data_IF_316046953729
#
_entry.id   IF_316046953729
#
_cell.length_a   1.000
_cell.length_b   1.000
_cell.length_c   1.000
_cell.angle_alpha   90.00
_cell.angle_beta   90.00
_cell.angle_gamma   90.00
#
_symmetry.space_group_name_H-M   'P 1'
#
loop_
_entity.id
_entity.type
_entity.pdbx_description
1 polymer ?
#
# COMPACT_ATOMS: atom_id res chain seq x y z
N UNK A 1 14.69 -66.45 7.67
CA UNK A 1 13.18 -65.68 6.80
C UNK A 1 12.72 -64.23 7.07
N UNK A 2 12.63 -63.58 6.16
CA UNK A 2 11.74 -62.50 5.92
C UNK A 2 12.10 -61.29 6.90
N UNK A 3 12.74 -60.24 6.69
CA UNK A 3 13.04 -59.31 5.45
C UNK A 3 11.32 -59.15 4.70
N UNK A 4 10.91 -58.20 4.94
CA UNK A 4 10.20 -57.02 4.30
C UNK A 4 9.50 -55.99 5.02
N UNK A 5 9.35 -55.26 4.68
CA UNK A 5 8.32 -53.45 5.39
C UNK A 5 8.50 -53.30 6.74
N UNK A 6 8.97 -51.85 6.73
CA UNK A 6 8.62 -51.03 6.47
C UNK A 6 9.63 -49.69 6.48
N UNK A 7 10.35 -50.41 5.35
CA UNK A 7 11.12 -49.17 4.68
C UNK A 7 9.84 -48.19 3.65
N UNK A 8 8.96 -47.74 3.89
CA UNK A 8 8.34 -46.83 3.00
C UNK A 8 8.00 -45.60 3.94
N UNK A 9 8.57 -45.45 5.17
CA UNK A 9 7.81 -44.18 5.61
C UNK A 9 8.80 -42.78 5.60
N UNK A 10 10.11 -42.82 5.02
CA UNK A 10 11.26 -41.99 5.32
C UNK A 10 11.19 -41.38 3.78
N UNK A 11 10.82 -42.31 2.95
CA UNK A 11 10.99 -41.62 1.43
C UNK A 11 10.00 -40.65 1.44
N UNK A 12 8.52 -40.70 1.95
CA UNK A 12 7.69 -40.20 1.63
C UNK A 12 7.67 -38.96 2.16
N UNK A 13 8.54 -39.18 3.41
CA UNK A 13 8.35 -37.25 4.05
C UNK A 13 9.49 -36.68 3.58
N UNK A 14 10.67 -37.22 3.13
CA UNK A 14 11.69 -36.60 2.55
C UNK A 14 11.54 -35.81 0.99
N UNK A 15 10.78 -36.50 0.48
CA UNK A 15 10.26 -36.47 -1.59
C UNK A 15 9.32 -35.25 -1.35
N UNK A 16 8.37 -35.05 0.15
CA UNK A 16 6.96 -34.11 0.70
C UNK A 16 7.82 -32.91 0.98
N UNK A 17 8.87 -32.80 1.35
CA UNK A 17 9.56 -31.68 1.83
C UNK A 17 10.61 -30.88 0.57
N UNK A 18 11.28 -32.28 0.06
CA UNK A 18 11.76 -31.71 -1.39
C UNK A 18 10.72 -31.27 -2.70
N UNK A 19 9.55 -31.79 -2.71
CA UNK A 19 8.21 -31.37 -3.67
C UNK A 19 7.91 -30.20 -2.83
N UNK A 20 7.62 -29.89 -1.34
CA UNK A 20 6.82 -28.46 -0.69
C UNK A 20 8.03 -27.07 -0.87
N UNK A 21 9.41 -27.64 -1.22
CA UNK A 21 10.43 -26.81 -1.81
C UNK A 21 10.40 -26.65 -3.08
N UNK A 22 9.79 -27.12 -3.85
CA UNK A 22 9.43 -26.77 -5.57
C UNK A 22 8.15 -25.84 -5.70
N UNK A 23 7.37 -26.50 -4.71
CA UNK A 23 5.73 -26.00 -4.57
C UNK A 23 5.50 -24.99 -3.61
N UNK A 24 6.43 -23.07 -4.04
CA UNK A 24 5.62 -22.53 -3.41
C UNK A 24 6.00 -21.15 -2.62
N UNK A 25 7.74 -21.65 -2.17
CA UNK A 25 8.67 -20.94 -1.79
C UNK A 25 8.99 -20.28 -3.20
N UNK A 26 8.69 -19.25 -3.69
CA UNK A 26 9.06 -18.36 -5.05
C UNK A 26 11.10 -17.51 -4.24
N UNK A 27 11.65 -18.18 -4.87
CA UNK A 27 12.58 -17.24 -4.00
C UNK A 27 12.51 -15.67 -4.51
N UNK A 28 12.61 -15.11 -3.38
CA UNK A 28 12.09 -13.80 -3.50
C UNK A 28 13.64 -13.32 -4.31
N UNK A 29 13.28 -12.77 -5.46
CA UNK A 29 14.59 -12.17 -5.57
C UNK A 29 14.43 -10.65 -4.52
N UNK A 30 15.85 -10.07 -4.33
CA UNK A 30 16.13 -9.58 -3.59
C UNK A 30 15.19 -8.27 -4.03
N UNK A 31 15.04 -7.83 -2.63
CA UNK A 31 14.07 -6.45 -2.59
C UNK A 31 14.11 -5.51 -4.07
N UNK A 32 15.48 -5.00 -3.88
CA UNK A 32 16.16 -4.09 -4.94
C UNK A 32 15.30 -4.71 -6.33
N UNK A 33 15.30 -5.75 -6.93
CA UNK A 33 15.61 -5.96 -7.96
C UNK A 33 13.99 -5.87 -8.71
N UNK A 34 12.84 -5.57 -7.81
CA UNK A 34 11.59 -4.89 -8.00
C UNK A 34 11.76 -3.52 -8.25
N UNK A 35 12.86 -2.71 -8.08
CA UNK A 35 12.68 -1.45 -8.37
C UNK A 35 13.40 -1.20 -9.72
N UNK A 36 13.43 -0.25 -10.28
CA UNK A 36 13.87 0.26 -11.48
C UNK A 36 15.56 1.09 -11.08
N UNK A 37 16.67 0.65 -11.13
CA UNK A 37 17.82 1.21 -10.41
C UNK A 37 17.91 2.55 -11.61
N UNK A 38 17.77 2.47 -12.74
CA UNK A 38 17.81 3.48 -13.57
C UNK A 38 17.15 4.96 -12.71
N UNK A 39 15.63 4.70 -12.68
CA UNK A 39 14.87 5.80 -12.80
C UNK A 39 14.60 5.93 -11.38
N UNK A 40 15.25 5.03 -10.30
CA UNK A 40 14.84 5.22 -8.44
C UNK A 40 16.32 4.67 -7.87
N UNK A 41 17.38 5.51 -8.44
CA UNK A 41 18.91 4.89 -7.44
C UNK A 41 18.97 5.26 -6.03
N UNK A 42 18.22 6.39 -5.29
CA UNK A 42 18.01 6.42 -3.72
C UNK A 42 17.36 5.35 -3.17
N UNK A 43 16.25 4.76 -3.93
CA UNK A 43 14.91 4.24 -3.78
C UNK A 43 15.56 2.82 -3.66
N UNK A 44 16.23 2.56 -4.52
CA UNK A 44 17.10 1.03 -5.30
C UNK A 44 17.98 0.96 -3.99
N UNK A 45 18.53 1.65 -3.74
CA UNK A 45 20.12 1.70 -2.75
C UNK A 45 19.79 1.52 -1.14
N UNK A 46 18.29 2.19 -0.96
CA UNK A 46 17.85 1.98 0.14
C UNK A 46 17.10 0.60 0.34
N UNK A 47 16.55 -0.06 -0.72
CA UNK A 47 15.81 -1.48 -0.61
C UNK A 47 16.87 -2.66 -0.65
N UNK A 48 18.00 -2.75 -1.05
CA UNK A 48 19.40 -3.24 -1.35
C UNK A 48 20.25 -3.26 -0.16
N UNK A 49 20.19 -2.03 0.90
CA UNK A 49 20.79 -1.80 2.06
C UNK A 49 20.13 -2.34 3.63
N UNK A 50 18.70 -2.86 3.35
CA UNK A 50 17.89 -3.29 4.46
C UNK A 50 17.48 -4.82 4.08
N UNK A 51 17.68 -5.48 5.59
CA UNK A 51 17.16 -7.09 5.44
C UNK A 51 15.68 -6.78 5.84
N UNK A 52 14.90 -6.98 4.91
CA UNK A 52 13.33 -7.28 5.01
C UNK A 52 12.81 -8.25 5.97
N UNK A 53 13.84 -9.42 6.19
CA UNK A 53 13.34 -10.36 7.30
C UNK A 53 13.68 -10.14 8.53
N UNK A 54 14.43 -8.83 8.57
CA UNK A 54 14.86 -8.77 10.01
C UNK A 54 13.59 -7.61 10.80
N UNK A 55 12.67 -7.42 9.88
CA UNK A 55 10.93 -7.04 10.26
C UNK A 55 10.68 -8.18 11.06
N UNK A 56 10.52 -8.09 12.21
CA UNK A 56 9.25 -9.28 12.65
C UNK A 56 8.58 -9.22 12.18
N UNK A 57 8.05 -10.08 11.54
CA UNK A 57 6.20 -10.66 11.20
C UNK A 57 6.56 -11.98 10.64
N UNK A 58 5.40 -12.56 11.19
CA UNK A 58 5.58 -14.13 10.66
C UNK A 58 4.27 -13.53 8.89
N UNK A 59 4.27 -15.10 8.32
CA UNK A 59 3.29 -15.28 7.21
C UNK A 59 2.76 -15.26 7.32
N UNK A 60 1.48 -14.27 6.70
CA UNK A 60 -0.17 -13.99 7.05
C UNK A 60 -1.01 -14.84 6.17
N UNK A 61 -1.56 -15.96 6.60
CA UNK A 61 -2.19 -16.77 5.77
C UNK A 61 -3.76 -15.81 5.13
N UNK A 62 -3.76 -16.07 3.88
CA UNK A 62 -4.88 -15.32 3.09
C UNK A 62 -6.08 -15.84 3.88
N UNK A 63 -6.94 -15.47 4.12
CA UNK A 63 -8.35 -14.71 3.80
C UNK A 63 -9.15 -14.01 3.74
N UNK A 64 -8.86 -13.83 5.25
CA UNK A 64 -10.07 -13.19 5.99
C UNK A 64 -9.71 -12.01 6.65
N UNK A 65 -8.40 -11.74 7.11
CA UNK A 65 -8.37 -10.72 7.77
C UNK A 65 -7.94 -9.00 7.23
N UNK A 66 -8.32 -7.75 7.79
CA UNK A 66 -8.45 -6.50 7.56
C UNK A 66 -7.19 -6.27 8.04
N UNK A 67 -6.83 -7.20 9.05
CA UNK A 67 -5.49 -6.46 10.21
C UNK A 67 -4.66 -7.73 10.62
N UNK A 68 -2.99 -7.30 10.56
CA UNK A 68 -2.24 -8.39 11.09
C UNK A 68 -2.55 -8.47 12.82
N UNK A 69 -2.61 -9.92 13.50
CA UNK A 69 -2.73 -10.10 14.77
C UNK A 69 -1.08 -9.30 15.30
N UNK A 70 -1.54 -9.00 16.96
CA UNK A 70 -0.50 -8.18 17.39
C UNK A 70 1.17 -8.64 17.01
N UNK A 71 1.26 -10.08 17.25
CA UNK A 71 2.25 -10.56 17.20
C UNK A 71 3.25 -10.62 15.86
N UNK A 72 1.97 -10.44 14.72
CA UNK A 72 3.07 -10.01 13.55
C UNK A 72 2.80 -8.69 13.04
N UNK A 73 2.70 -7.95 14.26
CA UNK A 73 2.89 -6.09 13.49
C UNK A 73 4.40 -5.99 13.73
N UNK A 74 4.92 -5.73 12.38
CA UNK A 74 5.98 -4.74 11.87
C UNK A 74 6.26 -3.82 12.65
N UNK A 75 6.84 -3.44 13.15
CA UNK A 75 7.73 -2.03 13.86
C UNK A 75 9.23 -2.19 13.19
N UNK A 76 9.19 -0.93 11.93
CA UNK A 76 10.09 -1.00 11.54
C UNK A 76 11.47 -0.31 12.44
N UNK A 77 12.58 -0.43 11.92
CA UNK A 77 13.12 0.14 13.35
C UNK A 77 13.45 1.35 13.39
N UNK A 78 13.77 1.84 14.53
CA UNK A 78 13.89 3.35 14.26
C UNK A 78 15.22 4.14 12.93
N UNK A 79 14.33 5.34 12.47
CA UNK A 79 15.10 5.97 10.89
C UNK A 79 15.28 5.31 9.69
N UNK A 80 14.21 4.31 9.63
CA UNK A 80 13.74 3.67 8.80
C UNK A 80 13.26 4.29 7.79
N UNK A 81 11.94 4.61 8.37
CA UNK A 81 10.61 5.33 7.58
C UNK A 81 11.69 6.51 6.75
N UNK A 82 12.36 7.41 7.63
CA UNK A 82 12.89 8.69 7.48
C UNK A 82 13.48 8.42 6.60
N UNK A 83 14.29 7.37 6.69
CA UNK A 83 15.69 7.42 5.74
C UNK A 83 14.90 7.17 3.99
N UNK A 84 13.48 6.00 4.34
CA UNK A 84 13.04 5.77 2.81
C UNK A 84 12.45 6.91 2.47
N UNK A 85 11.95 8.05 3.01
CA UNK A 85 11.28 8.89 2.90
C UNK A 85 12.17 10.21 2.20
N UNK A 86 13.55 10.30 3.10
CA UNK A 86 14.67 10.91 2.19
C UNK A 86 14.98 10.19 0.77
N UNK A 87 14.99 9.22 0.25
CA UNK A 87 15.15 8.55 -0.70
C UNK A 87 13.99 8.65 -1.69
N UNK A 88 12.76 8.84 -1.50
CA UNK A 88 12.11 8.91 -2.07
C UNK A 88 11.85 10.33 -2.37
N UNK A 89 12.03 11.15 -1.77
CA UNK A 89 11.86 13.02 -1.92
C UNK A 89 13.45 12.96 -2.93
N UNK A 90 14.19 12.27 -2.86
CA UNK A 90 15.77 12.58 -3.68
C UNK A 90 15.40 11.90 -4.86
N UNK A 91 14.88 11.01 -5.17
CA UNK A 91 14.17 10.61 -6.43
C UNK A 91 13.25 11.08 -7.05
N UNK A 92 12.17 12.21 -7.00
CA UNK A 92 11.23 12.86 -7.17
C UNK A 92 9.90 11.85 -7.38
N UNK A 93 9.31 10.63 -6.24
CA UNK A 93 9.03 9.85 -6.52
C UNK A 93 7.43 10.85 -6.16
N UNK A 94 6.12 10.38 -6.80
CA UNK A 94 4.80 10.50 -6.24
C UNK A 94 4.73 9.47 -4.98
N UNK A 95 3.62 10.33 -3.95
CA UNK A 95 3.41 9.04 -3.47
C UNK A 95 2.58 7.89 -3.51
N UNK A 96 1.71 8.07 -4.70
CA UNK A 96 0.95 6.95 -5.83
C UNK A 96 2.41 5.46 -6.14
N UNK A 97 3.07 6.01 -6.91
CA UNK A 97 4.50 5.30 -7.08
C UNK A 97 5.13 4.62 -6.06
N UNK A 98 5.47 5.93 -4.62
CA UNK A 98 5.68 5.29 -3.45
C UNK A 98 5.06 3.51 -3.00
N UNK A 99 4.27 3.71 -3.11
CA UNK A 99 2.71 3.22 -2.56
C UNK A 99 3.16 1.61 -3.29
N UNK A 100 3.08 1.98 -4.50
CA UNK A 100 3.14 0.52 -5.32
C UNK A 100 4.37 -0.27 -5.54
N UNK A 101 5.26 0.17 -5.12
CA UNK A 101 6.82 -0.19 -5.23
C UNK A 101 7.11 -0.68 -4.20
N UNK A 102 6.53 0.01 -2.74
CA UNK A 102 6.46 -0.84 -1.44
C UNK A 102 5.77 -2.24 -1.60
N UNK A 103 4.36 -2.08 -2.50
CA UNK A 103 3.37 -3.31 -2.55
C UNK A 103 4.23 -4.23 -3.42
N UNK A 104 5.19 -4.25 -4.39
CA UNK A 104 5.68 -4.96 -5.40
C UNK A 104 6.89 -5.55 -4.46
N UNK A 105 7.58 -4.78 -3.31
CA UNK A 105 8.72 -5.49 -2.65
C UNK A 105 8.20 -6.51 -1.98
N UNK A 106 7.40 -5.99 -0.83
CA UNK A 106 6.66 -7.01 -0.02
C UNK A 106 5.80 -7.92 -0.38
N UNK A 107 5.43 -8.05 -2.11
CA UNK A 107 5.19 -9.29 -2.79
C UNK A 107 6.12 -9.92 -3.02
N UNK A 108 6.98 -9.44 -3.50
CA UNK A 108 8.05 -10.37 -3.92
C UNK A 108 8.91 -11.33 -2.61
N UNK A 109 9.01 -10.57 -1.50
CA UNK A 109 9.42 -11.49 -0.58
C UNK A 109 8.21 -12.00 0.10
N UNK A 110 6.98 -12.50 -0.16
CA UNK A 110 5.89 -13.09 0.31
C UNK A 110 5.78 -12.22 1.80
N UNK A 111 6.22 -11.25 2.13
CA UNK A 111 5.50 -10.25 3.25
C UNK A 111 4.01 -9.75 3.58
N UNK A 112 3.86 -9.84 4.26
CA UNK A 112 2.88 -8.44 4.86
C UNK A 112 3.22 -7.95 6.20
N UNK A 113 2.88 -6.17 6.04
CA UNK A 113 3.08 -5.62 6.55
C UNK A 113 2.19 -5.15 7.33
N UNK A 114 2.21 -4.66 8.68
CA UNK A 114 1.40 -3.83 9.64
C UNK A 114 2.08 -2.84 10.48
N UNK A 115 1.46 -1.32 10.59
CA UNK A 115 2.56 -0.77 11.38
C UNK A 115 1.31 0.33 12.07
N UNK A 116 1.94 0.78 13.24
CA UNK A 116 1.28 2.12 13.01
C UNK A 116 1.88 3.36 12.13
N UNK A 117 0.42 4.16 11.87
CA UNK A 117 0.62 5.50 10.80
C UNK A 117 1.51 6.44 11.75
N UNK A 118 1.98 6.44 13.54
CA UNK A 118 2.27 7.08 14.30
C UNK A 118 3.76 7.47 13.49
N UNK A 119 4.67 6.55 13.72
CA UNK A 119 6.11 6.29 12.88
C UNK A 119 6.30 6.74 11.50
N UNK A 120 5.64 7.02 10.70
CA UNK A 120 5.24 7.69 9.64
C UNK A 120 4.59 9.15 9.91
N UNK A 121 3.87 9.54 10.51
CA UNK A 121 3.54 10.98 11.00
C UNK A 121 4.60 11.36 11.39
N UNK A 122 5.04 11.08 12.02
CA UNK A 122 6.46 11.62 12.72
C UNK A 122 7.43 11.89 12.08
N UNK A 123 7.92 10.92 11.27
CA UNK A 123 8.76 11.57 10.39
C UNK A 123 8.69 12.27 8.76
N UNK A 124 7.14 12.46 8.85
CA UNK A 124 6.67 13.36 7.35
C UNK A 124 6.68 15.03 8.26
N UNK A 125 6.42 14.86 9.64
CA UNK A 125 6.87 15.92 10.46
C UNK A 125 7.82 16.47 10.74
N UNK A 126 9.03 15.32 11.17
CA UNK A 126 10.20 16.01 11.13
C UNK A 126 11.22 16.02 9.92
N UNK A 127 10.94 15.42 9.15
CA UNK A 127 11.35 16.16 7.47
C UNK A 127 10.87 17.44 6.90
N UNK A 128 9.90 17.87 7.66
CA UNK A 128 9.02 18.68 6.99
C UNK A 128 8.35 18.51 5.25
N UNK A 129 7.84 17.25 5.19
CA UNK A 129 7.73 16.45 4.10
C UNK A 129 6.25 16.87 3.54
N UNK A 130 6.14 17.26 2.31
CA UNK A 130 5.09 17.50 1.44
C UNK A 130 4.49 16.59 0.42
N UNK A 131 3.90 15.09 0.67
CA UNK A 131 3.42 14.51 0.22
C UNK A 131 2.75 14.21 -1.25
N UNK A 132 2.94 15.82 -2.01
CA UNK A 132 2.18 16.08 -3.33
C UNK A 132 1.07 15.42 -3.40
N UNK A 133 0.32 15.16 -4.34
CA UNK A 133 -0.89 14.26 -4.64
C UNK A 133 -0.61 12.61 -3.60
N UNK A 134 -1.48 13.10 -2.44
CA UNK A 134 -1.04 11.53 -1.85
C UNK A 134 -2.65 11.07 -1.54
N UNK A 135 -2.82 9.96 -0.90
CA UNK A 135 -3.98 9.92 -0.09
C UNK A 135 -3.70 10.08 1.00
N UNK A 136 -4.58 10.62 1.90
CA UNK A 136 -4.73 12.03 3.04
C UNK A 136 -4.18 11.00 4.31
N UNK A 137 -2.99 11.09 4.72
CA UNK A 137 -2.42 10.48 5.83
C UNK A 137 -2.65 10.92 7.28
N UNK A 138 -3.42 12.08 7.08
CA UNK A 138 -3.55 12.96 8.05
C UNK A 138 -4.94 11.87 9.06
N UNK A 139 -4.91 12.04 10.42
CA UNK A 139 -5.55 11.11 11.37
C UNK A 139 -5.11 9.71 10.77
N UNK A 140 -4.22 9.27 10.56
CA UNK A 140 -3.92 7.60 9.80
C UNK A 140 -3.17 7.28 11.77
N UNK A 141 -4.35 6.35 11.65
CA UNK A 141 -3.76 5.67 13.09
C UNK A 141 -3.11 3.95 12.87
N UNK A 142 -3.51 3.31 11.93
CA UNK A 142 -2.62 2.23 11.50
C UNK A 142 -3.17 2.12 9.69
N UNK A 143 -2.07 1.77 9.12
CA UNK A 143 -2.07 1.03 8.03
C UNK A 143 -1.34 -0.92 7.84
N UNK A 144 -1.68 -1.47 6.90
CA UNK A 144 -1.30 -3.16 6.45
C UNK A 144 -1.09 -3.23 5.07
N UNK A 145 -0.18 -3.40 4.68
CA UNK A 145 0.01 -4.80 3.15
C UNK A 145 -0.18 -5.70 3.18
N UNK A 146 -1.04 -6.42 2.78
CA UNK A 146 -1.96 -7.77 3.10
C UNK A 146 -1.36 -8.34 1.78
N UNK A 147 -0.71 -9.79 1.53
CA UNK A 147 -0.55 -10.46 0.48
C UNK A 147 -2.19 -10.83 -0.18
N UNK A 148 -2.95 -10.34 -1.62
CA UNK A 148 -3.95 -10.92 -2.39
C UNK A 148 -3.43 -11.99 -3.18
N UNK A 149 -4.45 -12.55 -2.99
CA UNK A 149 -4.23 -13.87 -4.62
C UNK A 149 -5.92 -13.29 -4.84
N UNK A 150 -5.80 -13.21 -5.72
CA UNK A 150 -6.86 -13.20 -7.07
C UNK A 150 -6.45 -14.34 -8.29
N UNK A 151 -6.85 -15.18 -8.02
CA UNK A 151 -6.79 -16.11 -9.11
C UNK A 151 -7.39 -15.72 -10.57
N UNK A 152 -8.43 -14.91 -10.65
CA UNK A 152 -8.88 -14.31 -11.85
C UNK A 152 -8.33 -13.30 -12.46
N UNK A 153 -7.25 -12.69 -11.70
CA UNK A 153 -6.37 -11.43 -12.01
C UNK A 153 -5.18 -11.46 -10.91
N UNK A 154 -4.37 -11.81 -11.48
CA UNK A 154 -2.95 -12.02 -10.97
C UNK A 154 -1.98 -10.72 -10.99
N UNK A 155 -2.49 -9.87 -11.46
CA UNK A 155 -2.11 -8.42 -11.62
C UNK A 155 -2.50 -7.72 -10.36
N UNK A 156 -3.49 -8.06 -9.57
CA UNK A 156 -4.01 -7.95 -8.40
C UNK A 156 -3.27 -9.02 -7.31
N UNK A 157 -2.21 -8.40 -5.92
CA UNK A 157 -1.26 -9.26 -5.87
C UNK A 157 -0.72 -8.94 -4.26
N UNK A 158 -1.22 -7.47 -3.85
CA UNK A 158 -1.32 -6.78 -2.39
C UNK A 158 -3.12 -5.92 -2.26
N UNK A 159 -3.23 -6.14 -1.36
CA UNK A 159 -4.27 -5.10 -0.34
C UNK A 159 -3.65 -4.35 0.63
N UNK A 160 -4.06 -2.98 0.54
CA UNK A 160 -3.57 -1.89 1.11
C UNK A 160 -4.66 -1.67 2.16
N UNK A 161 -4.76 -1.72 3.34
CA UNK A 161 -5.90 -1.29 4.49
C UNK A 161 -5.08 -0.05 5.17
N UNK A 162 -5.89 1.11 5.36
CA UNK A 162 -5.46 2.47 5.84
C UNK A 162 -7.10 2.51 7.11
N UNK A 163 -6.29 2.52 8.65
CA UNK A 163 -7.53 2.59 9.25
C UNK A 163 -7.04 4.01 9.99
N UNK A 164 -8.17 5.07 9.93
CA UNK A 164 -7.82 6.38 10.17
C UNK A 164 -8.79 6.55 11.81
N UNK A 165 -8.37 7.38 12.73
CA UNK A 165 -8.60 7.48 14.09
C UNK A 165 -10.01 8.41 13.86
N UNK A 166 -10.04 9.14 12.69
CA UNK A 166 -11.49 9.95 12.95
C UNK A 166 -11.97 9.95 11.76
N UNK A 167 -13.31 9.98 11.50
CA UNK A 167 -14.02 10.68 10.01
C UNK A 167 -13.33 12.04 9.90
N UNK A 168 -13.27 12.64 8.82
CA UNK A 168 -13.14 14.02 8.68
C UNK A 168 -13.43 14.32 6.50
N UNK A 169 -13.32 15.27 6.09
CA UNK A 169 -13.12 15.62 4.94
C UNK A 169 -11.76 16.30 4.40
N UNK A 170 -11.22 15.42 3.88
CA UNK A 170 -10.07 16.30 3.31
C UNK A 170 -9.94 17.03 2.03
N UNK A 171 -9.86 18.58 1.84
CA UNK A 171 -9.55 19.26 1.13
C UNK A 171 -8.29 19.37 0.29
N UNK A 172 -8.38 19.39 -0.88
CA UNK A 172 -6.84 19.50 -2.02
C UNK A 172 -7.21 20.70 -2.60
N UNK A 173 -6.19 21.45 -2.85
CA UNK A 173 -5.96 22.87 -3.45
C UNK A 173 -6.83 22.61 -4.86
N UNK A 174 -7.67 23.60 -4.97
CA UNK A 174 -8.61 23.81 -6.27
C UNK A 174 -7.61 23.79 -7.41
N UNK A 175 -6.23 24.30 -7.57
CA UNK A 175 -5.31 23.84 -8.46
C UNK A 175 -4.76 22.32 -8.59
N UNK A 176 -5.01 21.72 -7.79
CA UNK A 176 -4.14 20.40 -7.68
C UNK A 176 -5.30 19.49 -8.34
N UNK A 177 -6.30 19.38 -7.22
CA UNK A 177 -7.54 18.26 -7.33
C UNK A 177 -8.81 19.40 -7.10
N UNK A 178 -9.81 19.35 -7.76
CA UNK A 178 -10.83 20.18 -7.37
C UNK A 178 -11.69 19.21 -6.75
N UNK A 179 -11.46 18.20 -5.76
CA UNK A 179 -12.11 17.35 -5.01
C UNK A 179 -12.14 17.20 -3.17
N UNK A 180 -13.38 17.50 -2.33
CA UNK A 180 -13.20 16.99 -1.35
C UNK A 180 -13.12 15.27 -1.56
N UNK A 181 -12.54 14.68 -0.23
CA UNK A 181 -12.43 13.42 0.18
C UNK A 181 -13.40 13.30 1.45
N UNK A 182 -13.85 12.21 1.04
CA UNK A 182 -14.75 11.71 2.56
C UNK A 182 -13.87 10.68 3.13
N UNK A 183 -13.17 11.09 4.45
CA UNK A 183 -12.20 10.20 4.88
C UNK A 183 -13.06 8.97 5.94
N UNK A 184 -12.82 8.32 6.36
CA UNK A 184 -13.47 7.00 7.04
C UNK A 184 -14.97 7.11 7.00
N UNK A 185 -15.04 6.80 5.62
CA UNK A 185 -16.51 6.37 5.53
C UNK A 185 -16.81 4.79 5.18
N UNK A 186 -15.36 4.07 5.81
CA UNK A 186 -16.04 2.89 5.99
C UNK A 186 -16.30 2.65 7.08
N UNK A 187 -16.20 0.39 7.25
CA UNK A 187 -16.54 0.04 8.05
C UNK A 187 -15.17 0.39 9.96
N UNK A 188 -16.08 0.47 11.12
CA UNK A 188 -15.51 0.13 11.98
C UNK A 188 -14.63 -1.01 12.35
N UNK A 189 -13.49 -0.98 12.72
CA UNK A 189 -12.37 -1.72 13.05
C UNK A 189 -11.55 -1.73 13.88
N UNK A 190 -11.12 -2.92 14.73
CA UNK A 190 -9.98 -2.99 16.11
C UNK A 190 -8.64 -2.73 15.44
N UNK A 191 -7.90 -1.49 15.74
CA UNK A 191 -6.57 -2.06 15.25
C UNK A 191 -5.54 -1.82 16.02
N UNK A 192 -4.48 -2.42 16.13
CA UNK A 192 -3.43 -1.56 16.79
C UNK A 192 -2.76 -0.51 16.57
N UNK A 193 -2.71 0.59 17.33
CA UNK A 193 -2.00 1.93 17.21
C UNK A 193 -1.30 1.89 18.31
N UNK A 194 0.00 2.19 18.06
CA UNK A 194 0.87 2.41 18.54
C UNK A 194 1.49 1.40 20.22
N UNK A 195 1.19 -0.09 19.93
CA UNK A 195 0.84 -0.92 20.98
C UNK A 195 -0.31 -1.19 21.55
N UNK A 196 -1.31 0.13 21.48
CA UNK A 196 -2.59 0.18 21.65
C UNK A 196 -4.03 -0.22 20.83
N UNK A 197 -4.53 -1.15 21.56
CA UNK A 197 -6.06 -1.62 20.75
C UNK A 197 -7.02 -0.18 20.27
N UNK A 198 -7.72 -0.25 19.15
CA UNK A 198 -8.20 1.21 19.51
C UNK A 198 -9.53 0.63 18.06
N UNK A 199 -10.43 1.42 18.22
CA UNK A 199 -11.44 1.49 17.14
C UNK A 199 -10.91 2.81 16.31
N UNK A 200 -10.84 2.09 14.51
CA UNK A 200 -11.04 2.99 13.49
C UNK A 200 -11.58 2.67 12.48
N UNK A 201 -11.91 3.72 11.78
CA UNK A 201 -12.06 4.09 10.33
C UNK A 201 -11.49 3.41 9.08
N UNK A 202 -11.67 1.68 8.48
CA UNK A 202 -10.91 1.41 7.65
C UNK A 202 -11.33 2.05 6.05
N UNK A 203 -10.76 1.72 5.57
CA UNK A 203 -10.36 2.31 3.76
C UNK A 203 -9.48 1.42 3.47
N UNK A 204 -10.14 0.29 2.26
CA UNK A 204 -9.35 -0.96 1.80
C UNK A 204 -8.90 -0.86 0.13
N UNK A 205 -8.02 -0.81 -0.45
CA UNK A 205 -7.61 -0.90 -2.29
C UNK A 205 -6.60 -2.20 -2.03
N UNK A 206 -7.00 -2.07 -3.64
CA UNK A 206 -6.58 -3.44 -3.90
C UNK A 206 -5.06 -2.67 -5.03
N UNK A 207 -3.54 -3.20 -4.91
CA UNK A 207 -2.66 -2.36 -6.05
C UNK A 207 -2.50 -3.83 -6.47
N UNK A 208 -2.26 -2.96 -7.79
CA UNK A 208 -2.39 -3.76 -9.22
C UNK A 208 -0.73 -2.42 -9.72
N UNK A 209 0.30 -3.77 -10.07
CA UNK A 209 1.10 -3.23 -11.52
C UNK A 209 0.76 -4.26 -12.39
N UNK A 210 1.12 -3.47 -13.66
CA UNK A 210 1.17 -4.26 -14.96
C UNK A 210 2.22 -3.20 -16.09
N UNK A 211 2.49 -3.74 -17.12
CA UNK A 211 3.66 -2.84 -17.92
C UNK A 211 3.01 -2.05 -18.19
N UNK A 212 1.71 -1.48 -18.51
CA UNK A 212 1.16 0.07 -18.46
C UNK A 212 0.64 1.04 -17.35
N UNK A 213 0.57 0.30 -16.48
CA UNK A 213 -0.68 1.10 -15.26
C UNK A 213 0.17 0.30 -13.90
N UNK A 214 0.07 1.68 -13.11
CA UNK A 214 0.51 1.17 -11.22
C UNK A 214 -0.46 2.38 -10.64
N UNK A 215 -0.80 1.59 -9.44
CA UNK A 215 -2.40 2.18 -9.25
C UNK A 215 -2.75 0.76 -7.98
N UNK A 216 -3.89 1.43 -8.02
CA UNK A 216 -4.79 0.66 -6.82
C UNK A 216 -6.80 0.84 -7.96
N UNK A 217 -7.29 -0.32 -7.48
CA UNK A 217 -8.72 -0.32 -7.49
C UNK A 217 -9.81 -1.24 -6.58
N UNK A 218 -10.66 -0.88 -6.86
CA UNK A 218 -11.66 -1.75 -5.04
C UNK A 218 -11.30 -0.71 -3.85
N UNK A 219 -11.50 0.48 -4.12
CA UNK A 219 -11.19 1.11 -3.13
C UNK A 219 -12.63 1.44 -1.72
N UNK A 220 -12.76 0.99 -1.13
CA UNK A 220 -13.33 1.01 -0.18
C UNK A 220 -13.30 1.94 0.91
N UNK A 221 -14.56 2.67 1.49
CA UNK A 221 -14.09 3.76 2.79
C UNK A 221 -13.54 4.83 2.52
N UNK A 222 -13.77 5.52 1.09
CA UNK A 222 -13.36 6.24 0.29
C UNK A 222 -14.17 6.79 0.00
N UNK A 223 -14.83 8.28 -0.01
CA UNK A 223 -15.80 9.18 -0.99
C UNK A 223 -15.65 10.16 -1.73
N UNK A 224 -15.15 10.94 -2.54
CA UNK A 224 -15.28 11.59 -3.51
C UNK A 224 -15.94 12.42 -3.73
N UNK A 225 -16.12 14.03 -3.56
CA UNK A 225 -17.13 14.66 -4.07
C UNK A 225 -16.52 16.36 -4.81
N UNK A 226 -16.66 16.38 -6.23
CA UNK A 226 -16.21 16.95 -6.60
C UNK A 226 -16.99 18.32 -6.32
N UNK A 227 -15.82 19.77 -6.05
CA UNK A 227 -16.32 20.70 -5.39
C UNK A 227 -16.84 21.91 -7.05
N UNK A 228 -17.22 23.10 -6.43
CA UNK A 228 -18.15 23.85 -7.80
C UNK A 228 -19.43 23.19 -7.79
N UNK A 229 -19.86 24.13 -9.22
CA UNK A 229 -21.49 23.85 -9.64
C UNK A 229 -21.79 22.22 -9.62
N UNK A 230 -20.72 21.65 -10.34
CA UNK A 230 -21.18 19.99 -10.51
C UNK A 230 -20.74 19.68 -8.61
N UNK A 231 -20.01 19.94 -8.16
CA UNK A 231 -20.31 19.55 -6.35
C UNK A 231 -21.72 19.69 -5.84
N UNK A 232 -22.29 21.36 -6.04
CA UNK A 232 -23.44 21.68 -5.99
C UNK A 232 -24.96 20.76 -6.25
N UNK A 233 -24.49 20.15 -7.61
CA UNK A 233 -25.94 19.35 -8.81
C UNK A 233 -25.40 17.83 -7.93
N UNK A 234 -24.31 17.18 -7.39
CA UNK A 234 -24.03 16.24 -6.49
C UNK A 234 -24.70 16.06 -5.27
N UNK A 235 -24.54 17.11 -4.85
CA UNK A 235 -25.25 17.43 -3.61
C UNK A 235 -27.01 17.33 -3.55
N UNK A 236 -27.57 18.23 -4.64
CA UNK A 236 -29.25 18.17 -4.82
C UNK A 236 -29.44 16.82 -5.64
N UNK A 237 -29.05 16.27 -6.12
CA UNK A 237 -29.74 15.08 -6.89
C UNK A 237 -29.25 14.08 -6.21
N UNK A 238 -29.39 13.53 -5.16
CA UNK A 238 -28.77 12.53 -4.30
C UNK A 238 -29.34 11.10 -5.11
N UNK A 239 -28.23 10.10 -5.63
CA UNK A 239 -28.46 8.74 -5.95
C UNK A 239 -26.92 8.59 -6.90
N UNK A 240 -25.67 9.23 -6.25
CA UNK A 240 -24.91 8.80 -7.67
C UNK A 240 -24.02 8.10 -6.42
N UNK A 241 -23.07 7.09 -7.26
CA UNK A 241 -21.80 6.52 -6.38
C UNK A 241 -20.77 7.17 -6.56
N UNK A 242 -20.39 7.93 -5.04
CA UNK A 242 -20.23 8.97 -4.13
C UNK A 242 -18.63 7.86 -4.25
N UNK A 243 -18.39 7.27 -4.46
CA UNK A 243 -17.10 6.17 -4.34
C UNK A 243 -16.01 6.20 -5.31
N UNK A 244 -14.66 6.47 -4.70
CA UNK A 244 -13.84 6.05 -6.03
C UNK A 244 -13.69 5.04 -6.20
N UNK A 245 -13.49 4.56 -7.50
CA UNK A 245 -13.23 3.10 -8.08
C UNK A 245 -12.11 2.46 -7.97
N UNK A 246 -11.07 3.51 -8.25
CA UNK A 246 -9.66 3.50 -8.56
C UNK A 246 -8.77 4.62 -8.78
N UNK A 247 -7.48 4.56 -8.70
CA UNK A 247 -6.38 5.53 -9.11
C UNK A 247 -5.09 5.01 -9.84
N UNK A 248 -4.59 5.29 -10.32
CA UNK A 248 -3.56 4.79 -11.44
C UNK A 248 -3.00 5.61 -12.22
N UNK A 249 -1.60 5.56 -12.32
CA UNK A 249 -1.06 6.16 -13.08
C UNK A 249 -1.00 5.51 -14.34
N UNK A 250 -0.91 5.56 -15.84
CA UNK A 250 -0.83 5.69 -17.06
C UNK A 250 -0.62 6.44 -17.74
N UNK A 251 0.78 5.79 -18.57
CA UNK A 251 2.03 7.32 -19.36
C UNK A 251 1.88 8.29 -18.87
N UNK A 252 2.09 8.29 -17.59
CA UNK A 252 2.59 9.63 -16.85
C UNK A 252 1.49 10.33 -16.51
N UNK A 253 0.18 10.20 -16.74
CA UNK A 253 -0.77 10.26 -16.19
C UNK A 253 -1.30 9.73 -15.10
N UNK A 254 -2.04 10.44 -14.12
CA UNK A 254 -3.00 10.07 -13.14
C UNK A 254 -4.29 9.72 -13.90
N UNK A 255 -4.80 8.57 -13.42
CA UNK A 255 -6.07 8.64 -13.79
C UNK A 255 -7.01 8.04 -12.41
N UNK A 256 -8.00 9.15 -11.93
CA UNK A 256 -8.72 8.77 -11.14
C UNK A 256 -10.48 8.52 -11.41
N UNK A 257 -10.69 7.22 -10.83
CA UNK A 257 -11.68 6.66 -11.07
C UNK A 257 -12.75 6.94 -10.69
N UNK A 258 -13.84 7.30 -10.43
CA UNK A 258 -15.14 8.18 -9.36
C UNK A 258 -16.23 8.32 -10.84
N UNK A 259 -16.74 8.98 -10.23
CA UNK A 259 -18.22 9.13 -11.08
C UNK A 259 -18.35 9.88 -12.49
N UNK A 260 -17.36 10.88 -12.28
CA UNK A 260 -16.51 11.38 -13.42
C UNK A 260 -15.07 10.94 -13.38
N UNK A 261 -14.74 10.38 -14.25
CA UNK A 261 -12.74 10.31 -14.47
C UNK A 261 -11.88 11.62 -14.18
N UNK A 262 -11.19 11.75 -13.11
CA UNK A 262 -10.43 12.89 -13.51
C UNK A 262 -9.36 12.33 -14.37
N UNK A 263 -8.85 13.21 -15.08
CA UNK A 263 -6.98 12.89 -15.35
C UNK A 263 -5.93 14.23 -15.51
N UNK A 264 -5.02 13.95 -14.69
CA UNK A 264 -3.89 15.04 -14.33
C UNK A 264 -2.98 14.72 -15.23
N UNK A 265 -2.56 15.33 -16.26
CA UNK A 265 -1.45 14.86 -17.02
C UNK A 265 -0.29 15.35 -16.18
N UNK A 266 0.72 14.68 -16.63
CA UNK A 266 2.45 14.96 -16.58
C UNK A 266 2.46 14.58 -15.37
N UNK A 267 1.80 13.72 -14.63
CA UNK A 267 1.88 13.57 -12.87
C UNK A 267 2.81 13.13 -12.10
N UNK A 268 3.71 12.30 -12.73
CA UNK A 268 5.04 11.78 -12.36
C UNK A 268 6.38 12.90 -13.02
N UNK A 269 5.76 13.82 -13.49
CA UNK A 269 7.34 14.51 -13.93
C UNK A 269 6.96 15.84 -13.76
N UNK A 270 5.59 16.50 -13.11
CA UNK A 270 5.40 17.78 -12.37
C UNK A 270 5.60 17.72 -10.95
N UNK A 271 6.69 18.78 -10.64
CA UNK A 271 7.21 18.54 -9.03
C UNK A 271 6.53 18.78 -8.09
N UNK A 272 5.12 19.96 -8.30
CA UNK A 272 3.82 20.11 -7.31
C UNK A 272 3.48 18.44 -7.36
N UNK A 273 3.75 17.55 -7.72
CA UNK A 273 2.80 16.28 -7.45
C UNK A 273 3.84 15.02 -6.74
N UNK A 274 4.93 15.35 -6.85
CA UNK A 274 5.98 14.90 -6.28
C UNK A 274 6.04 14.84 -4.55
N UNK A 275 7.00 14.39 -4.32
CA UNK A 275 7.22 14.18 -2.56
C UNK A 275 8.42 14.93 -2.46
N UNK A 276 8.06 16.14 -1.74
CA UNK A 276 9.32 17.13 -1.71
C UNK A 276 9.53 17.42 0.30
N UNK A 277 10.67 17.87 0.50
CA UNK A 277 11.32 18.70 2.00
C UNK A 277 10.18 20.41 1.41
N UNK A 278 9.37 20.84 2.07
CA UNK A 278 8.87 22.19 1.86
C UNK A 278 9.93 23.31 2.11
N UNK A 279 9.97 24.24 1.82
CA UNK A 279 11.18 25.29 1.80
C UNK A 279 10.25 26.33 2.77
#
# INVERSE_FOLDING_TARGET
MRKCHFRLLIVCVVVSHILLAHMGIVKAGQPAEQIDANRYPNVHQFFSSIDLGAFTGGAVLEADRWWCPAEAYIAPPQGVIEAFLYAAVSDELTAMRWLALMSKVLHAEGLAMCSSGDPLNAAIELLNIDLGLALPLRELGSFAWLPRYDPADPTKFMRLNLIYRKQYIHHFRKEILPVDLKIGYGEIVRSIDNGVERNGYLTSMDFYVSDSRIGFENIEGLAARQQGIIGLLQRILFFLPDNVAGMYVENNELVARALVTIRVPNFETTSKYQMRIRE
#
